data_IF_102634861589
#
_entry.id   IF_102634861589
#
_cell.length_a   1.000
_cell.length_b   1.000
_cell.length_c   1.000
_cell.angle_alpha   90.00
_cell.angle_beta   90.00
_cell.angle_gamma   90.00
#
_symmetry.space_group_name_H-M   'P 1'
#
loop_
_entity.id
_entity.type
_entity.pdbx_description
1 polymer ?
#
# COMPACT_ATOMS: atom_id res chain seq x y z
N UNK A 1 1.17 22.55 10.03
CA UNK A 1 1.91 21.91 11.53
C UNK A 1 2.38 20.87 11.05
N UNK A 2 3.29 19.86 12.03
CA UNK A 2 3.77 18.44 11.97
C UNK A 2 3.66 17.82 12.85
N UNK A 3 3.67 16.24 12.64
CA UNK A 3 3.54 15.17 13.34
C UNK A 3 4.52 14.50 13.72
N UNK A 4 4.55 13.59 14.33
CA UNK A 4 5.97 13.04 14.96
C UNK A 4 5.28 11.44 14.72
N UNK A 5 5.89 10.28 13.93
CA UNK A 5 5.22 9.19 14.35
C UNK A 5 6.86 8.55 14.69
N UNK A 6 6.26 7.51 15.31
CA UNK A 6 7.27 6.73 16.21
C UNK A 6 8.57 5.67 15.03
N UNK A 7 7.89 5.45 13.55
CA UNK A 7 8.37 4.38 12.61
C UNK A 7 8.40 5.13 11.14
N UNK A 8 8.82 4.88 9.94
CA UNK A 8 9.07 5.54 8.69
C UNK A 8 7.25 5.39 8.41
N UNK A 9 7.01 6.45 7.02
CA UNK A 9 5.35 6.17 7.00
C UNK A 9 5.74 6.40 5.11
N UNK A 10 5.12 5.53 4.49
CA UNK A 10 5.34 5.23 3.17
C UNK A 10 4.52 5.61 2.43
N UNK A 11 2.81 5.72 3.07
CA UNK A 11 1.45 6.12 2.63
C UNK A 11 0.59 6.03 3.55
N UNK A 12 -0.69 7.13 3.23
CA UNK A 12 -1.57 6.83 4.52
C UNK A 12 -3.02 7.28 3.56
N UNK A 13 -3.91 6.97 4.46
CA UNK A 13 -5.49 6.89 3.89
C UNK A 13 -6.23 7.64 4.44
N UNK A 14 -7.34 8.71 4.90
CA UNK A 14 -7.92 8.88 5.34
C UNK A 14 -9.30 8.21 6.02
N UNK A 15 -9.62 7.93 7.49
CA UNK A 15 -10.51 7.38 7.73
C UNK A 15 -11.78 8.06 8.16
N UNK A 16 -12.90 7.81 8.58
CA UNK A 16 -14.54 8.64 8.68
C UNK A 16 -14.10 9.26 9.85
N UNK A 17 -13.55 8.41 10.52
CA UNK A 17 -13.13 9.22 12.14
C UNK A 17 -12.39 9.94 12.06
N UNK A 18 -11.45 10.90 11.32
CA UNK A 18 -10.88 11.74 11.73
C UNK A 18 -9.40 11.27 11.45
N UNK A 19 -9.02 9.70 11.93
CA UNK A 19 -7.78 8.58 11.89
C UNK A 19 -7.18 8.59 10.49
N UNK A 20 -6.29 8.34 10.49
CA UNK A 20 -5.34 7.75 9.21
C UNK A 20 -5.15 6.70 9.50
N UNK A 21 -5.29 5.67 8.37
CA UNK A 21 -4.36 4.24 8.27
C UNK A 21 -3.16 4.48 7.91
N UNK A 22 -2.01 3.99 7.62
CA UNK A 22 -0.69 4.86 7.05
C UNK A 22 -0.07 2.56 6.94
N UNK A 23 0.26 2.98 5.77
CA UNK A 23 1.63 1.91 5.45
C UNK A 23 3.17 2.05 6.03
N UNK A 24 3.44 1.59 7.09
CA UNK A 24 4.53 1.96 7.99
C UNK A 24 5.45 0.87 7.78
N UNK A 25 7.14 0.93 8.64
CA UNK A 25 7.79 0.07 9.21
C UNK A 25 6.82 -1.17 9.91
N UNK A 26 6.05 -0.97 10.51
CA UNK A 26 5.51 -1.83 11.40
C UNK A 26 4.41 -2.17 11.04
N UNK A 27 4.61 -2.45 9.54
CA UNK A 27 2.79 -2.56 8.85
C UNK A 27 1.68 -1.30 8.66
N UNK A 28 0.62 -2.05 8.86
CA UNK A 28 -0.74 -1.24 8.29
C UNK A 28 -0.85 -0.70 10.07
N UNK A 29 -0.81 0.54 10.37
CA UNK A 29 -1.10 1.42 11.53
C UNK A 29 -2.29 2.48 11.35
N UNK A 30 -3.01 2.37 12.63
CA UNK A 30 -4.38 3.18 12.42
C UNK A 30 -3.32 4.26 13.80
N UNK A 31 -3.67 5.91 12.87
CA UNK A 31 -2.66 6.58 13.84
C UNK A 31 -3.81 8.33 13.50
N UNK A 32 -3.90 8.13 14.98
CA UNK A 32 -4.64 9.75 15.45
C UNK A 32 -3.51 10.46 15.72
N UNK A 33 -3.91 12.20 15.11
CA UNK A 33 -2.95 13.04 15.48
C UNK A 33 -3.39 13.79 16.30
N UNK A 34 -2.12 14.33 17.35
CA UNK A 34 -2.86 15.11 18.67
C UNK A 34 -2.82 16.48 18.73
N UNK A 35 -3.44 16.89 19.19
CA UNK A 35 -3.14 18.85 19.14
C UNK A 35 -1.60 19.14 19.46
N UNK A 36 -0.93 18.76 19.95
CA UNK A 36 0.39 18.84 20.74
C UNK A 36 1.29 18.67 19.47
N UNK A 37 0.71 18.06 18.43
CA UNK A 37 1.80 17.35 17.34
C UNK A 37 2.52 15.77 17.52
N UNK A 38 1.98 15.28 18.81
CA UNK A 38 2.41 13.48 18.89
C UNK A 38 1.32 12.91 17.41
N UNK A 39 1.37 11.46 17.85
CA UNK A 39 0.73 10.65 17.22
C UNK A 39 0.89 9.76 18.00
N UNK A 40 -0.88 9.15 18.17
CA UNK A 40 -1.36 7.83 18.67
C UNK A 40 -1.49 6.92 17.89
N UNK A 41 -0.66 5.38 17.48
CA UNK A 41 0.02 4.56 16.72
C UNK A 41 -0.99 3.18 17.41
N UNK A 42 -1.81 2.33 16.35
CA UNK A 42 -1.79 1.09 16.93
C UNK A 42 -2.01 0.45 15.61
N UNK A 43 -1.05 -1.01 15.67
CA UNK A 43 -0.70 -1.67 14.64
C UNK A 43 -2.03 -2.79 14.51
N UNK A 44 -2.61 -2.43 13.49
CA UNK A 44 -3.78 -3.60 12.71
C UNK A 44 -3.38 -4.55 12.47
N UNK A 45 -2.25 -4.99 11.19
CA UNK A 45 -1.43 -5.90 10.91
C UNK A 45 -0.03 -5.40 10.65
N UNK A 46 1.06 -6.58 10.61
CA UNK A 46 2.16 -6.53 9.97
C UNK A 46 2.12 -7.95 8.94
N UNK A 47 2.24 -7.73 7.63
CA UNK A 47 1.86 -8.78 6.62
C UNK A 47 3.89 -8.68 6.15
N UNK A 48 4.63 -8.05 6.41
CA UNK A 48 6.14 -8.19 6.70
C UNK A 48 6.78 -8.21 7.37
N UNK A 49 5.95 -8.84 8.86
CA UNK A 49 7.33 -9.36 9.80
C UNK A 49 7.81 -10.24 9.72
N UNK A 50 8.47 -11.00 8.71
CA UNK A 50 9.30 -11.99 8.23
C UNK A 50 10.05 -11.40 7.51
N UNK A 51 10.45 -10.46 7.49
CA UNK A 51 11.47 -9.61 7.22
C UNK A 51 11.70 -8.31 7.48
N UNK A 52 12.47 -7.43 8.72
CA UNK A 52 12.56 -6.13 8.87
C UNK A 52 13.39 -5.11 7.92
N UNK A 53 13.48 -5.71 6.87
CA UNK A 53 13.85 -5.03 5.82
C UNK A 53 13.37 -4.45 4.75
N UNK A 54 11.68 -5.37 4.83
CA UNK A 54 10.52 -5.07 4.35
C UNK A 54 9.81 -3.73 4.86
N UNK A 55 9.31 -2.91 3.89
CA UNK A 55 8.32 -2.21 4.68
C UNK A 55 7.13 -1.22 3.52
N UNK A 56 6.27 -1.08 4.06
CA UNK A 56 5.04 -0.80 3.22
C UNK A 56 5.48 0.61 2.88
N UNK A 57 5.33 0.92 1.64
CA UNK A 57 5.84 1.92 0.61
C UNK A 57 4.23 2.73 0.23
N UNK A 58 4.74 2.82 -1.54
CA UNK A 58 3.43 3.58 -1.72
C UNK A 58 1.59 3.22 -1.48
N UNK A 59 0.81 3.59 -1.83
CA UNK A 59 -0.46 3.17 -1.12
C UNK A 59 -1.57 3.84 -1.95
N UNK A 60 -2.64 3.44 -2.11
CA UNK A 60 -3.90 4.36 -2.62
C UNK A 60 -5.29 3.22 -2.22
N UNK A 61 -6.27 4.16 -1.50
CA UNK A 61 -7.08 3.91 -1.16
C UNK A 61 -8.19 3.94 -2.85
N UNK A 62 -9.05 2.24 -2.80
CA UNK A 62 -10.18 2.44 -4.17
C UNK A 62 -11.06 2.96 -3.55
N UNK A 63 -12.38 3.20 -4.77
CA UNK A 63 -13.43 3.48 -4.56
C UNK A 63 -14.40 2.35 -3.24
N UNK A 64 -14.52 1.38 -2.66
CA UNK A 64 -14.70 0.51 -1.65
C UNK A 64 -14.15 0.85 -0.52
N UNK A 65 -13.70 1.59 -0.68
CA UNK A 65 -12.95 2.16 0.79
C UNK A 65 -11.65 1.18 1.26
N UNK A 66 -10.96 0.21 0.21
CA UNK A 66 -9.70 -0.77 0.40
C UNK A 66 -8.94 0.31 0.48
N UNK A 67 -7.73 -0.43 1.07
CA UNK A 67 -6.84 0.22 1.03
C UNK A 67 -5.27 -0.58 0.87
N UNK A 68 -4.71 -0.23 -0.52
CA UNK A 68 -4.06 -0.87 -1.67
C UNK A 68 -2.67 -0.22 -1.00
N UNK A 69 -1.60 -1.46 -0.79
CA UNK A 69 -0.49 -0.73 -0.50
C UNK A 69 0.87 -1.86 -0.53
N UNK A 70 1.77 -1.44 -1.83
CA UNK A 70 3.00 -2.26 -2.13
C UNK A 70 4.06 -2.29 -0.81
N UNK A 71 5.01 -2.84 -0.73
CA UNK A 71 6.05 -2.75 -0.62
C UNK A 71 6.98 -2.68 -1.02
N UNK A 72 8.37 -2.31 -0.23
CA UNK A 72 10.12 -1.92 -1.03
C UNK A 72 10.90 -2.91 0.26
N UNK A 73 11.81 -3.48 -0.22
CA UNK A 73 12.82 -3.89 0.53
C UNK A 73 14.18 -2.80 0.45
N UNK A 74 14.73 -2.93 1.76
CA UNK A 74 15.29 -1.34 2.19
C UNK A 74 16.65 -1.22 1.60
N UNK A 75 17.31 -2.46 0.50
CA UNK A 75 17.90 -2.52 -0.02
C UNK A 75 17.75 -2.16 -1.36
N UNK A 76 16.61 -1.29 -1.91
CA UNK A 76 16.50 -1.98 -3.48
C UNK A 76 16.91 -2.39 -3.96
N UNK A 77 17.21 -3.81 -4.12
CA UNK A 77 17.66 -4.78 -5.11
C UNK A 77 16.66 -6.34 -4.94
N UNK A 78 16.43 -6.87 -5.71
CA UNK A 78 15.81 -8.03 -5.74
C UNK A 78 14.29 -7.92 -5.93
N UNK A 79 13.61 -8.65 -6.16
CA UNK A 79 12.25 -8.85 -6.58
C UNK A 79 11.05 -9.15 -5.38
N UNK A 80 11.57 -8.77 -4.18
CA UNK A 80 10.80 -9.39 -2.86
C UNK A 80 9.84 -8.26 -2.24
N UNK A 81 9.43 -6.96 -3.25
CA UNK A 81 8.08 -6.56 -2.77
C UNK A 81 7.09 -6.80 -3.44
N UNK A 82 5.70 -6.58 -2.83
CA UNK A 82 4.45 -7.05 -2.51
C UNK A 82 3.84 -6.63 -2.70
N UNK A 83 2.58 -6.38 -3.13
CA UNK A 83 1.20 -6.01 -2.87
C UNK A 83 -0.40 -6.51 -1.84
N UNK A 84 -0.38 -5.53 -1.25
CA UNK A 84 -1.71 -5.73 -0.14
C UNK A 84 -2.66 -5.14 -0.74
N UNK A 85 -3.89 -5.24 0.22
CA UNK A 85 -5.33 -5.07 -0.04
C UNK A 85 -5.73 -5.00 1.63
N UNK A 86 -6.13 -4.11 2.27
CA UNK A 86 -6.83 -3.75 3.48
C UNK A 86 -7.77 -3.70 3.17
N UNK A 87 -8.91 -4.63 3.98
CA UNK A 87 -10.18 -4.21 3.68
C UNK A 87 -10.87 -2.97 4.85
N UNK A 88 -11.92 -2.75 4.20
CA UNK A 88 -12.84 -2.38 5.82
C UNK A 88 -12.80 -2.86 7.34
N UNK A 89 -12.97 -4.09 7.21
CA UNK A 89 -13.50 -5.21 8.20
C UNK A 89 -11.50 -4.89 8.98
N UNK A 90 -10.56 -4.77 8.44
CA UNK A 90 -8.74 -4.74 8.69
C UNK A 90 -8.45 -6.21 8.75
N UNK A 91 -8.96 -7.20 7.42
CA UNK A 91 -8.72 -8.34 6.99
C UNK A 91 -7.37 -7.71 6.30
N UNK A 92 -6.39 -8.44 6.08
CA UNK A 92 -4.97 -8.12 4.60
C UNK A 92 -4.74 -9.23 4.24
N UNK A 93 -5.06 -9.04 2.78
CA UNK A 93 -4.99 -10.25 1.93
C UNK A 93 -3.47 -10.00 1.07
N UNK A 94 -2.29 -10.49 0.69
CA UNK A 94 -1.74 -10.44 -0.02
C UNK A 94 -2.63 -10.55 -1.90
N UNK A 95 -1.94 -9.67 -2.65
CA UNK A 95 -2.90 -9.45 -3.80
C UNK A 95 -2.00 -9.72 -5.05
N UNK A 96 -0.78 -9.82 -4.81
CA UNK A 96 0.29 -10.05 -5.72
C UNK A 96 1.68 -10.09 -5.16
N UNK A 97 3.07 -10.26 -5.98
CA UNK A 97 4.58 -9.79 -5.66
C UNK A 97 5.32 -9.98 -6.82
N UNK A 98 6.77 -9.83 -6.69
CA UNK A 98 7.94 -10.39 -7.37
C UNK A 98 8.05 -8.93 -8.16
N UNK A 99 8.12 -7.75 -7.28
CA UNK A 99 8.26 -6.29 -7.71
C UNK A 99 9.68 -6.19 -6.85
N UNK A 100 10.56 -5.48 -7.75
CA UNK A 100 11.51 -4.75 -7.25
C UNK A 100 10.87 -3.51 -6.25
N UNK A 101 10.45 -2.58 -6.78
CA UNK A 101 9.93 -1.26 -6.17
C UNK A 101 8.10 -1.00 -6.38
N UNK A 102 7.24 -1.32 -5.88
CA UNK A 102 6.03 -1.47 -5.95
C UNK A 102 5.70 0.02 -5.77
N UNK A 103 4.73 0.74 -6.78
CA UNK A 103 4.80 2.43 -6.42
C UNK A 103 3.59 2.61 -7.36
N UNK A 104 3.21 3.83 -7.59
CA UNK A 104 2.03 4.61 -8.09
C UNK A 104 1.03 3.96 -8.57
N UNK A 105 0.60 3.07 -7.66
CA UNK A 105 -1.06 2.48 -7.45
C UNK A 105 -2.25 3.40 -7.71
N UNK A 106 -2.81 3.07 -9.13
CA UNK A 106 -3.53 3.98 -9.42
C UNK A 106 -4.83 2.41 -10.18
N UNK A 107 -5.65 3.54 -10.36
CA UNK A 107 -7.73 3.04 -10.93
C UNK A 107 -7.74 3.68 -12.17
N UNK A 108 -8.35 3.00 -13.13
CA UNK A 108 -8.90 3.95 -14.42
C UNK A 108 -10.43 4.43 -13.97
N UNK A 109 -10.42 5.07 -14.61
CA UNK A 109 -11.76 5.77 -14.06
C UNK A 109 -13.03 5.31 -13.99
N UNK A 110 -13.13 4.16 -14.97
CA UNK A 110 -14.34 3.30 -15.19
C UNK A 110 -14.40 2.25 -14.30
N UNK A 111 -13.09 2.00 -13.23
CA UNK A 111 -12.87 0.95 -12.00
C UNK A 111 -12.60 0.00 -12.91
N UNK A 112 -12.18 -0.36 -14.02
CA UNK A 112 -12.38 -2.20 -14.88
C UNK A 112 -10.64 -2.45 -14.65
N UNK A 113 -10.00 -1.09 -14.31
CA UNK A 113 -8.32 -1.58 -14.43
C UNK A 113 -7.41 -1.19 -13.04
N UNK A 114 -6.33 -1.66 -12.50
CA UNK A 114 -5.62 -1.27 -11.60
C UNK A 114 -4.24 -1.37 -12.19
N UNK A 115 -3.54 -0.47 -11.98
CA UNK A 115 -1.90 0.10 -12.37
C UNK A 115 -1.02 -0.06 -11.31
N UNK A 116 -0.12 -0.60 -11.66
CA UNK A 116 0.78 -0.43 -10.25
C UNK A 116 1.99 -0.39 -11.20
N UNK A 117 2.92 0.70 -10.80
CA UNK A 117 4.49 0.57 -11.33
C UNK A 117 5.73 -0.11 -10.58
N UNK A 118 6.85 -0.87 -10.92
CA UNK A 118 7.70 -1.19 -10.39
C UNK A 118 8.91 -0.17 -10.98
N UNK A 119 9.15 0.53 -9.80
CA UNK A 119 9.88 1.64 -10.52
C UNK A 119 11.66 1.40 -10.75
N UNK A 120 11.83 0.39 -10.73
CA UNK A 120 12.78 -0.08 -10.66
C UNK A 120 13.24 -1.20 -11.81
N UNK A 121 12.44 -1.75 -12.05
CA UNK A 121 12.38 -2.71 -13.35
C UNK A 121 11.71 -1.66 -14.55
N UNK A 122 11.39 -0.02 -14.43
CA UNK A 122 11.21 0.64 -15.46
C UNK A 122 9.75 0.32 -16.01
N UNK A 123 8.50 -0.55 -15.12
CA UNK A 123 7.29 -1.02 -16.39
C UNK A 123 6.55 -0.71 -15.16
N UNK A 124 5.33 -0.36 -15.92
CA UNK A 124 4.13 0.47 -15.25
C UNK A 124 3.04 -1.48 -15.97
N UNK A 125 2.33 -2.13 -14.91
CA UNK A 125 1.73 -3.27 -15.00
C UNK A 125 0.29 -3.22 -14.50
N UNK A 126 -0.28 -3.92 -15.46
CA UNK A 126 -1.88 -3.69 -15.64
C UNK A 126 -2.56 -4.68 -14.91
N UNK A 127 -4.01 -4.26 -14.38
CA UNK A 127 -4.25 -6.13 -13.90
C UNK A 127 -5.78 -5.69 -14.44
N UNK A 128 -6.91 -6.88 -14.68
CA UNK A 128 -8.41 -6.19 -14.70
C UNK A 128 -8.71 -6.44 -13.28
N UNK A 129 -9.62 -5.35 -13.18
CA UNK A 129 -10.26 -4.73 -11.35
C UNK A 129 -11.37 -5.33 -11.31
N UNK A 130 -11.72 -6.28 -10.14
CA UNK A 130 -12.92 -6.43 -10.06
C UNK A 130 -13.73 -5.47 -8.77
N UNK A 131 -14.12 -4.36 -9.16
CA UNK A 131 -14.19 -3.31 -7.92
C UNK A 131 -15.14 -3.89 -6.96
N UNK A 132 -15.83 -4.54 -6.91
CA UNK A 132 -16.77 -5.29 -5.93
C UNK A 132 -16.26 -6.11 -5.37
N UNK A 133 -15.58 -6.96 -6.20
CA UNK A 133 -15.14 -8.28 -5.46
C UNK A 133 -13.69 -7.59 -5.15
N UNK A 134 -12.93 -6.53 -4.84
CA UNK A 134 -11.75 -6.38 -4.96
C UNK A 134 -10.71 -7.16 -5.33
N UNK A 135 -10.71 -7.83 -6.75
CA UNK A 135 -9.73 -8.49 -7.12
C UNK A 135 -9.25 -7.71 -8.49
N UNK A 136 -8.08 -8.59 -8.05
CA UNK A 136 -7.15 -8.39 -9.27
C UNK A 136 -6.66 -9.52 -9.97
N UNK A 137 -7.01 -9.31 -11.25
CA UNK A 137 -5.86 -10.59 -12.18
C UNK A 137 -6.05 -9.89 -13.79
N UNK A 138 -5.05 -11.31 -14.24
CA UNK A 138 -4.31 -10.55 -16.01
C UNK A 138 -3.19 -10.09 -15.79
N UNK A 139 -2.31 -10.20 -14.42
CA UNK A 139 -1.40 -9.37 -15.10
C UNK A 139 -0.05 -9.33 -16.35
N UNK A 140 -0.42 -8.17 -16.80
CA UNK A 140 0.62 -7.88 -17.75
C UNK A 140 1.06 -6.58 -17.90
N UNK A 141 1.99 -6.28 -18.58
CA UNK A 141 3.33 -5.07 -18.99
C UNK A 141 2.50 -4.12 -19.77
N UNK A 142 1.91 -3.03 -19.13
CA UNK A 142 0.83 -1.73 -19.54
C UNK A 142 1.95 -0.81 -20.47
N UNK A 143 3.53 -0.57 -19.91
CA UNK A 143 4.46 0.44 -20.40
C UNK A 143 6.16 -0.16 -19.91
N UNK A 144 6.98 0.11 -20.91
CA UNK A 144 8.38 0.25 -19.93
C UNK A 144 8.99 1.00 -21.00
N UNK A 145 10.24 1.98 -19.86
CA UNK A 145 11.17 2.19 -21.04
C UNK A 145 12.57 1.68 -20.91
#
# INVERSE_FOLDING_TARGET
>A
RSFQLADDIGSFVFCEDGSLIGGTRAGFQRIRLRKDGGTDCTVIADPLARDRRLLLNDGKCDRRGRYWCASVHSDFIGRQAELFRLDPDLSVTRMDGDFVIGNGIAFSPDDSRMYLADSRDETVWVYDFDLDRGRIAGKRRFFST
#
